data_IF_383876076132
#
_entry.id   IF_383876076132
#
_cell.length_a   1.000
_cell.length_b   1.000
_cell.length_c   1.000
_cell.angle_alpha   90.00
_cell.angle_beta   90.00
_cell.angle_gamma   90.00
#
_symmetry.space_group_name_H-M   'P 1'
#
loop_
_entity.id
_entity.type
_entity.pdbx_description
1 polymer ?
#
# COMPACT_ATOMS: atom_id res chain seq x y z
N UNK A 1 4.16 -12.62 -9.49
CA UNK A 1 4.33 -13.73 -7.38
C UNK A 1 3.61 -13.26 -6.76
N UNK A 2 3.17 -14.49 -6.02
CA UNK A 2 1.73 -13.85 -5.24
C UNK A 2 2.76 -14.01 -3.49
N UNK A 3 3.35 -13.15 -2.25
CA UNK A 3 3.63 -13.34 -1.75
C UNK A 3 2.85 -13.77 -0.73
N UNK A 4 3.14 -14.97 0.26
CA UNK A 4 2.26 -15.09 0.92
C UNK A 4 2.71 -14.08 2.51
N UNK A 5 0.74 -14.76 3.64
CA UNK A 5 1.27 -13.52 4.68
C UNK A 5 2.14 -13.06 5.68
N UNK A 6 3.19 -14.47 5.58
CA UNK A 6 4.75 -13.90 6.61
C UNK A 6 5.47 -12.88 5.48
N UNK A 7 5.42 -13.30 4.39
CA UNK A 7 6.35 -11.96 3.77
C UNK A 7 5.43 -10.70 3.29
N UNK A 8 3.85 -10.93 3.28
CA UNK A 8 3.18 -9.62 3.57
C UNK A 8 3.53 -8.74 4.39
N UNK A 9 3.48 -9.37 5.74
CA UNK A 9 3.33 -8.52 6.95
C UNK A 9 4.99 -7.98 7.20
N UNK A 10 6.21 -8.90 6.52
CA UNK A 10 7.18 -8.24 7.04
C UNK A 10 7.08 -6.84 5.54
N UNK A 11 6.46 -7.23 4.78
CA UNK A 11 7.08 -5.53 3.49
C UNK A 11 6.38 -4.29 4.13
N UNK A 12 4.73 -4.76 4.99
CA UNK A 12 4.26 -3.92 5.98
C UNK A 12 5.14 -3.07 7.00
N UNK A 13 6.01 -4.29 8.00
CA UNK A 13 6.84 -3.35 8.31
C UNK A 13 7.94 -2.61 7.96
N UNK A 14 8.18 -3.28 6.82
CA UNK A 14 9.38 -2.33 6.40
C UNK A 14 8.97 -0.83 5.83
N UNK A 15 7.25 -0.85 5.23
CA UNK A 15 6.84 0.50 4.72
C UNK A 15 6.38 1.48 5.69
N UNK A 16 5.83 0.76 6.69
CA UNK A 16 6.05 1.56 8.17
C UNK A 16 7.02 2.43 8.52
N UNK A 17 8.54 1.59 8.77
CA UNK A 17 9.82 1.70 9.31
C UNK A 17 10.15 3.19 7.79
N UNK A 18 10.20 2.85 6.89
CA UNK A 18 10.43 3.44 5.95
C UNK A 18 9.77 5.03 6.05
N UNK A 19 8.28 4.55 6.34
CA UNK A 19 7.38 6.33 6.45
C UNK A 19 7.50 7.07 8.03
N UNK A 20 8.09 6.20 8.39
CA UNK A 20 8.15 7.32 9.50
C UNK A 20 9.55 7.93 9.72
N UNK A 21 10.56 6.81 8.86
CA UNK A 21 11.54 7.66 8.43
C UNK A 21 11.92 8.89 7.73
N UNK A 22 10.49 9.31 6.74
CA UNK A 22 10.22 10.58 6.16
C UNK A 22 9.57 11.31 6.76
N UNK A 23 9.20 10.86 8.05
CA UNK A 23 8.28 11.93 8.63
C UNK A 23 6.68 12.07 8.36
N UNK A 24 6.47 10.53 8.02
CA UNK A 24 5.14 10.24 8.12
C UNK A 24 5.05 9.32 9.24
N UNK A 25 4.68 10.50 10.66
CA UNK A 25 4.65 9.37 11.93
C UNK A 25 3.00 8.88 11.90
N UNK A 26 3.02 7.48 12.48
CA UNK A 26 2.04 6.37 12.42
C UNK A 26 1.06 6.50 11.05
N UNK A 27 1.71 5.71 9.58
CA UNK A 27 0.51 6.26 8.60
C UNK A 27 -0.41 5.64 8.82
N UNK A 28 -1.28 5.78 7.62
CA UNK A 28 -2.51 4.96 7.25
C UNK A 28 -1.90 4.09 6.24
N UNK A 29 -2.13 2.75 6.42
CA UNK A 29 -1.66 1.51 5.70
C UNK A 29 -3.02 1.13 5.17
N UNK A 30 -3.31 0.92 3.68
CA UNK A 30 -4.64 0.62 2.95
C UNK A 30 -4.25 -1.30 2.54
N UNK A 31 -4.99 -1.97 2.74
CA UNK A 31 -4.63 -2.91 1.92
C UNK A 31 -5.74 -3.63 1.10
N UNK A 32 -5.08 -3.16 0.13
CA UNK A 32 -5.71 -3.25 -1.51
C UNK A 32 -6.68 -4.60 -1.52
N UNK A 33 -7.78 -4.71 -1.74
CA UNK A 33 -8.39 -5.60 -2.79
C UNK A 33 -9.18 -5.37 -3.80
N UNK A 34 -10.04 -6.49 -4.45
CA UNK A 34 -11.38 -5.84 -5.37
C UNK A 34 -12.05 -5.68 -5.17
N UNK A 35 -12.60 -5.61 -3.41
CA UNK A 35 -13.66 -5.43 -2.62
C UNK A 35 -13.16 -4.68 -1.31
N UNK A 36 -14.10 -4.08 -0.49
CA UNK A 36 -14.27 -4.06 1.17
C UNK A 36 -14.76 -5.23 1.89
N UNK A 37 -15.75 -5.81 1.06
CA UNK A 37 -16.08 -7.53 2.13
C UNK A 37 -14.98 -8.48 2.24
N UNK A 38 -15.19 -9.16 3.22
CA UNK A 38 -14.05 -10.55 3.24
C UNK A 38 -15.52 -11.42 2.69
N UNK A 39 -14.11 -11.90 0.98
CA UNK A 39 -14.91 -13.08 0.34
C UNK A 39 -14.13 -14.04 0.15
N UNK A 40 -14.38 -15.26 0.51
CA UNK A 40 -13.69 -16.81 0.32
C UNK A 40 -13.03 -16.61 -1.08
N UNK A 41 -14.03 -16.40 -1.68
CA UNK A 41 -13.73 -16.03 -3.15
C UNK A 41 -13.03 -15.09 -3.84
N UNK A 42 -12.53 -14.23 -3.17
CA UNK A 42 -10.94 -12.74 -3.70
C UNK A 42 -10.51 -13.04 -2.34
N UNK A 43 -9.40 -14.31 -2.46
CA UNK A 43 -8.62 -14.64 -1.80
C UNK A 43 -7.75 -13.21 -1.10
N UNK A 44 -7.33 -12.07 -1.90
CA UNK A 44 -6.79 -10.88 -1.64
C UNK A 44 -7.24 -10.33 -0.54
N UNK A 45 -8.86 -10.57 -0.40
CA UNK A 45 -10.00 -9.74 0.54
C UNK A 45 -9.47 -10.69 1.95
N UNK A 46 -9.65 -11.63 2.06
CA UNK A 46 -8.95 -12.95 3.33
C UNK A 46 -7.43 -12.26 3.75
N UNK A 47 -6.94 -12.47 2.74
CA UNK A 47 -5.50 -11.94 3.24
C UNK A 47 -5.26 -10.96 3.97
N UNK A 48 -6.17 -9.78 3.29
CA UNK A 48 -5.92 -8.38 3.85
C UNK A 48 -6.73 -8.15 5.18
N UNK A 49 -7.47 -8.89 5.70
CA UNK A 49 -8.32 -9.07 6.60
C UNK A 49 -7.29 -9.75 7.94
N UNK A 50 -6.73 -10.92 7.78
CA UNK A 50 -5.82 -11.64 8.08
C UNK A 50 -4.33 -10.61 8.51
N UNK A 51 -3.92 -9.72 7.34
CA UNK A 51 -2.88 -8.99 8.02
C UNK A 51 -3.22 -7.47 8.96
N UNK A 52 -4.93 -7.18 8.39
CA UNK A 52 -5.01 -6.19 9.30
C UNK A 52 -5.05 -6.59 11.06
N UNK A 53 -5.61 -7.92 11.50
CA UNK A 53 -6.01 -8.83 12.60
C UNK A 53 -4.73 -8.61 13.05
N UNK A 54 -3.26 -9.28 12.33
CA UNK A 54 -1.84 -9.08 12.47
C UNK A 54 -1.08 -8.01 12.81
N UNK A 55 -1.77 -6.92 12.09
CA UNK A 55 -0.88 -5.97 12.80
C UNK A 55 -1.09 -5.34 13.57
N UNK A 56 -2.35 -5.55 14.32
CA UNK A 56 -3.04 -4.91 15.53
C UNK A 56 -2.91 -5.78 16.65
N UNK A 57 -2.36 -7.43 16.40
CA UNK A 57 -1.99 -8.59 17.19
C UNK A 57 -0.33 -8.02 17.59
N UNK A 58 0.50 -7.15 16.93
CA UNK A 58 2.06 -7.05 16.99
C UNK A 58 1.98 -5.65 17.24
N UNK A 59 0.75 -4.63 17.25
CA UNK A 59 0.78 -3.54 18.11
C UNK A 59 1.96 -2.78 17.33
N UNK A 60 2.06 -2.62 15.88
CA UNK A 60 2.67 -2.19 14.84
C UNK A 60 1.99 -0.45 15.05
N UNK A 61 3.27 0.47 14.45
CA UNK A 61 3.07 1.67 15.05
C UNK A 61 2.52 2.17 13.94
N UNK A 62 1.00 1.96 12.93
CA UNK A 62 0.53 2.33 12.30
C UNK A 62 -1.13 2.30 12.20
N UNK A 63 -2.20 3.01 11.32
CA UNK A 63 -3.43 2.32 11.34
C UNK A 63 -3.50 1.34 10.27
N UNK A 64 -3.48 0.25 9.70
CA UNK A 64 -3.38 -0.70 9.23
C UNK A 64 -4.89 -0.91 9.00
N UNK A 65 -5.60 -0.71 8.06
CA UNK A 65 -6.87 -1.28 7.96
C UNK A 65 -6.96 -2.12 5.76
N UNK A 66 -7.81 -3.10 5.91
CA UNK A 66 -8.58 -3.76 5.04
C UNK A 66 -9.11 -5.12 5.00
N UNK A 67 -10.03 -5.64 3.91
CA UNK A 67 -9.64 -5.12 2.35
C UNK A 67 -10.55 -3.62 2.41
N UNK A 68 -9.52 -3.27 1.34
CA UNK A 68 -10.17 -1.90 0.96
C UNK A 68 -9.88 -2.03 -0.75
N UNK A 69 -10.85 -1.63 -1.39
CA UNK A 69 -11.04 -1.25 -3.05
C UNK A 69 -9.92 0.29 -3.11
N UNK A 70 -9.53 0.50 -4.07
CA UNK A 70 -8.79 1.51 -4.71
C UNK A 70 -9.35 2.67 -4.50
N UNK A 71 -10.51 2.91 -4.69
CA UNK A 71 -11.60 4.70 -4.32
C UNK A 71 -11.21 4.18 -3.21
N UNK A 72 -12.34 3.55 -2.59
CA UNK A 72 -12.51 3.80 -0.85
C UNK A 72 -11.27 4.01 -0.12
N UNK A 73 -9.92 3.88 -0.62
CA UNK A 73 -8.85 3.54 -0.07
C UNK A 73 -8.34 4.87 -0.17
N UNK A 74 -8.39 6.07 -1.28
CA UNK A 74 -8.34 7.16 -0.97
C UNK A 74 -9.33 8.10 -1.78
N UNK A 75 -10.28 7.90 -1.58
CA UNK A 75 -11.41 8.87 -1.54
C UNK A 75 -12.31 8.96 -0.44
N UNK A 76 -12.45 9.72 0.42
CA UNK A 76 -13.62 10.22 1.74
C UNK A 76 -14.82 9.70 1.19
N UNK A 77 -15.25 10.48 0.09
CA UNK A 77 -16.45 10.30 -0.65
C UNK A 77 -16.87 9.00 -1.06
N UNK A 78 -16.23 8.05 -1.88
CA UNK A 78 -16.43 6.59 -1.86
C UNK A 78 -16.42 5.68 -0.65
N UNK A 79 -15.99 6.08 0.24
CA UNK A 79 -15.67 5.55 1.86
C UNK A 79 -16.75 5.86 2.23
N UNK A 80 -17.48 6.74 2.30
CA UNK A 80 -18.60 7.28 2.63
C UNK A 80 -20.09 6.61 2.21
N UNK A 81 -20.15 6.91 0.79
CA UNK A 81 -20.92 6.20 -0.23
C UNK A 81 -21.33 4.63 0.43
N UNK A 82 -19.84 4.16 0.94
CA UNK A 82 -20.12 2.52 0.94
C UNK A 82 -20.18 2.33 2.39
N UNK A 83 -20.58 3.13 3.15
CA UNK A 83 -20.62 3.26 4.53
C UNK A 83 -19.18 2.95 5.51
N UNK A 84 -18.28 2.22 5.04
CA UNK A 84 -16.93 2.18 5.60
C UNK A 84 -16.29 3.34 6.70
N UNK A 85 -16.27 2.97 8.02
CA UNK A 85 -16.14 3.81 9.33
C UNK A 85 -15.06 3.35 9.68
N UNK A 86 -13.94 3.73 9.37
CA UNK A 86 -12.18 4.04 9.84
C UNK A 86 -11.34 4.97 9.62
N UNK A 87 -10.45 5.09 10.01
CA UNK A 87 -9.61 5.93 9.61
C UNK A 87 -8.58 5.91 8.22
N UNK A 88 -8.59 4.87 7.83
CA UNK A 88 -7.76 4.69 6.79
C UNK A 88 -9.10 5.03 5.88
N UNK A 89 -9.83 4.82 6.02
CA UNK A 89 -10.51 4.60 4.36
C UNK A 89 -10.92 5.75 3.91
N UNK A 90 -10.33 6.25 2.43
CA UNK A 90 -10.22 7.78 1.99
C UNK A 90 -8.98 8.44 2.35
N UNK A 91 -8.24 7.84 3.11
CA UNK A 91 -7.02 8.78 3.91
C UNK A 91 -5.84 7.76 3.67
N UNK A 92 -5.38 6.85 3.23
CA UNK A 92 -4.41 6.17 2.98
C UNK A 92 -2.95 7.16 2.84
N UNK A 93 -2.70 6.85 3.65
CA UNK A 93 -0.79 7.63 3.15
C UNK A 93 -0.34 6.06 2.19
N UNK A 94 -0.51 4.98 2.68
CA UNK A 94 0.26 3.84 1.74
C UNK A 94 -1.11 2.74 1.36
N UNK A 95 -0.58 2.12 0.01
CA UNK A 95 -1.12 1.43 -0.63
C UNK A 95 -0.64 -0.05 -0.64
N UNK A 96 -0.83 -0.85 0.17
CA UNK A 96 -0.32 -2.19 0.31
C UNK A 96 -1.07 -3.21 -0.76
N UNK A 97 -0.45 -3.21 -2.04
CA UNK A 97 -1.20 -4.31 -3.08
C UNK A 97 -1.24 -5.77 -2.84
N UNK A 98 -2.25 -6.45 -3.36
CA UNK A 98 -1.86 -7.93 -3.32
C UNK A 98 -0.79 -8.65 -4.03
N UNK A 99 -0.73 -7.99 -4.59
CA UNK A 99 0.65 -8.57 -6.30
C UNK A 99 1.14 -7.71 -6.84
N UNK A 100 2.46 -8.09 -7.27
CA UNK A 100 3.78 -7.55 -7.55
C UNK A 100 2.82 -6.42 -9.31
N UNK A 101 2.01 -7.70 -9.71
CA UNK A 101 1.41 -7.20 -11.37
C UNK A 101 0.30 -6.20 -11.15
N UNK A 102 -0.60 -6.09 -9.63
CA UNK A 102 -1.20 -4.85 -9.37
C UNK A 102 -0.81 -3.73 -9.17
N UNK A 103 0.66 -4.37 -8.34
CA UNK A 103 1.15 -2.66 -8.10
C UNK A 103 1.89 -1.87 -9.58
N UNK A 104 2.58 -3.20 -10.21
CA UNK A 104 3.12 -2.54 -10.98
C UNK A 104 2.40 -1.84 -12.27
N UNK A 105 1.11 -2.26 -12.77
CA UNK A 105 0.12 -2.25 -13.32
C UNK A 105 -0.59 -0.58 -12.95
N UNK A 106 -0.63 -0.70 -10.95
CA UNK A 106 -1.22 0.97 -10.79
C UNK A 106 -0.37 2.07 -11.16
N UNK A 107 1.13 1.77 -10.59
CA UNK A 107 1.93 2.67 -10.63
C UNK A 107 2.16 3.15 -12.32
N UNK A 108 2.34 2.31 -13.13
CA UNK A 108 1.99 2.84 -14.68
C UNK A 108 0.79 3.32 -15.30
N UNK A 109 0.13 3.11 -14.58
CA UNK A 109 -1.42 3.90 -15.15
C UNK A 109 -0.89 5.34 -14.43
N UNK A 110 -0.53 5.51 -13.11
CA UNK A 110 -0.21 7.13 -12.64
C UNK A 110 0.82 7.55 -13.68
N UNK A 111 1.48 6.98 -13.67
CA UNK A 111 2.65 7.56 -14.62
C UNK A 111 2.16 8.22 -15.86
N UNK A 112 1.51 7.18 -16.49
CA UNK A 112 1.58 7.27 -18.19
C UNK A 112 -0.06 8.17 -18.28
N UNK A 113 -1.03 8.36 -17.37
CA UNK A 113 -2.09 8.51 -17.28
C UNK A 113 -2.33 10.19 -16.86
N UNK A 114 -1.21 9.90 -15.49
CA UNK A 114 -1.83 10.71 -14.41
C UNK A 114 -0.65 11.67 -14.68
N UNK A 115 0.32 11.46 -15.49
CA UNK A 115 1.86 12.48 -14.96
C UNK A 115 2.41 12.18 -13.51
N UNK A 116 1.74 11.66 -13.08
CA UNK A 116 2.27 10.87 -11.74
C UNK A 116 4.25 11.09 -11.65
N UNK A 117 4.78 11.69 -11.06
CA UNK A 117 6.62 11.63 -10.85
C UNK A 117 6.38 10.32 -9.86
N UNK A 118 6.99 9.19 -10.12
CA UNK A 118 7.48 7.97 -9.59
C UNK A 118 9.34 7.56 -8.82
N UNK A 119 9.17 7.40 -8.32
CA UNK A 119 10.58 7.22 -7.46
C UNK A 119 10.33 5.73 -6.81
N UNK A 120 11.29 4.95 -7.17
CA UNK A 120 11.56 3.31 -6.53
C UNK A 120 12.24 3.26 -5.46
N UNK A 121 12.04 2.91 -4.15
CA UNK A 121 13.34 2.31 -3.37
C UNK A 121 13.02 0.86 -2.74
N UNK A 122 14.07 -0.02 -2.91
CA UNK A 122 13.52 -1.32 -2.18
C UNK A 122 14.35 -1.11 -0.98
N UNK A 123 13.29 -1.41 0.22
CA UNK A 123 13.82 -1.31 1.47
C UNK A 123 14.01 -3.21 2.02
N UNK A 124 13.95 -2.90 3.74
CA UNK A 124 14.40 -3.75 4.24
C UNK A 124 15.68 -4.53 4.42
N UNK A 125 16.65 -3.96 3.49
CA UNK A 125 17.89 -3.87 3.88
C UNK A 125 18.65 -3.56 4.65
N UNK A 126 19.87 -3.42 4.75
CA UNK A 126 20.91 -2.74 5.63
C UNK A 126 21.00 -1.19 5.30
N UNK A 127 21.03 -1.01 4.29
CA UNK A 127 20.12 0.41 3.37
C UNK A 127 19.46 0.42 2.31
N UNK A 128 19.02 1.55 2.12
CA UNK A 128 17.87 2.09 1.41
C UNK A 128 18.43 1.76 -0.51
N UNK A 129 18.17 1.34 -1.14
CA UNK A 129 18.52 1.60 -2.68
C UNK A 129 17.14 1.78 -3.53
N UNK A 130 18.22 3.39 -4.11
CA UNK A 130 16.91 3.69 -4.89
C UNK A 130 17.12 3.25 -6.14
N UNK A 131 16.10 3.23 -6.91
CA UNK A 131 16.08 2.22 -8.32
C UNK A 131 15.06 3.65 -9.53
N UNK A 132 15.40 3.44 -10.45
CA UNK A 132 14.28 3.86 -11.60
C UNK A 132 13.54 2.82 -12.24
N UNK A 133 12.79 2.84 -12.95
CA UNK A 133 12.66 1.80 -14.32
C UNK A 133 13.38 2.12 -15.56
N UNK A 134 14.06 1.40 -16.35
CA UNK A 134 14.61 1.74 -17.55
C UNK A 134 14.04 2.90 -18.78
N UNK A 135 12.84 2.74 -17.86
CA UNK A 135 11.82 3.54 -19.10
C UNK A 135 11.59 5.02 -18.62
N UNK A 136 12.16 5.09 -17.17
CA UNK A 136 11.87 6.96 -16.44
C UNK A 136 13.35 7.79 -16.88
N UNK A 137 12.70 8.91 -16.86
CA UNK A 137 14.04 9.81 -17.49
C UNK A 137 15.03 10.21 -16.34
N UNK A 138 16.22 10.82 -16.65
CA UNK A 138 16.85 10.67 -15.46
C UNK A 138 16.75 11.64 -14.83
N UNK A 139 16.17 12.40 -14.63
CA UNK A 139 15.62 14.18 -13.48
C UNK A 139 14.70 13.15 -12.27
N UNK A 140 14.23 12.22 -12.66
CA UNK A 140 13.58 11.54 -11.64
C UNK A 140 14.13 11.05 -10.80
N UNK A 141 15.08 11.31 -10.84
CA UNK A 141 16.53 10.66 -9.44
C UNK A 141 16.58 12.23 -8.99
N UNK A 142 16.97 12.91 -9.54
CA UNK A 142 16.95 14.53 -8.76
C UNK A 142 16.32 14.65 -8.03
N UNK A 143 14.96 14.60 -8.01
CA UNK A 143 13.65 15.27 -7.32
C UNK A 143 13.34 14.36 -5.82
N UNK A 144 14.42 13.80 -5.76
CA UNK A 144 14.50 12.68 -4.24
C UNK A 144 15.26 13.84 -3.26
#
# INVERSE_FOLDING_TARGET
MLPNIKTKLHILKNVIDFSNRIGIVKPKVALLSATEEVLESVPSSVEAEELTKLAKKENLNADVFGPLAFDNSISKKSAGIKGIKNTVAGEADVLLVPSVEAGNALVKMLIYFSGACAAGVVVGGKVPVVITSRSDEALSLIHI
#
